data_IF_181610632614
#
_entry.id   IF_181610632614
#
_cell.length_a   1.000
_cell.length_b   1.000
_cell.length_c   1.000
_cell.angle_alpha   90.00
_cell.angle_beta   90.00
_cell.angle_gamma   90.00
#
_symmetry.space_group_name_H-M   'P 1'
#
loop_
_entity.id
_entity.type
_entity.pdbx_description
1 polymer ?
#
# COMPACT_ATOMS: atom_id res chain seq x y z
N UNK A 1 -1.59 17.54 -16.54
CA UNK A 1 -1.00 18.76 -16.70
C UNK A 1 0.07 18.91 -16.98
N UNK A 2 1.02 18.16 -16.17
CA UNK A 2 2.39 17.79 -16.79
C UNK A 2 3.16 16.97 -18.01
N UNK A 3 2.14 16.38 -18.61
CA UNK A 3 2.01 15.27 -19.48
C UNK A 3 2.00 16.32 -21.09
N UNK A 4 1.34 17.52 -20.84
CA UNK A 4 1.15 18.39 -21.77
C UNK A 4 1.82 19.79 -21.93
N UNK A 5 2.60 19.74 -20.98
CA UNK A 5 3.72 21.04 -21.00
C UNK A 5 4.90 20.28 -21.96
N UNK A 6 4.85 19.12 -22.21
CA UNK A 6 6.33 18.46 -22.90
C UNK A 6 7.25 18.36 -21.34
N UNK A 7 7.02 18.27 -20.71
CA UNK A 7 8.12 18.63 -19.24
C UNK A 7 8.69 19.46 -19.01
N UNK A 8 8.37 20.86 -19.43
CA UNK A 8 9.06 21.65 -19.87
C UNK A 8 10.10 22.41 -21.41
N UNK A 9 10.67 21.30 -21.46
CA UNK A 9 11.33 21.09 -22.85
C UNK A 9 12.32 19.77 -22.68
N UNK A 10 12.09 19.12 -22.90
CA UNK A 10 12.51 17.24 -22.32
C UNK A 10 13.28 17.40 -21.23
N UNK A 11 13.67 18.13 -20.27
CA UNK A 11 14.54 17.98 -19.30
C UNK A 11 13.87 17.21 -18.13
N UNK A 12 12.70 17.41 -17.59
CA UNK A 12 12.05 16.30 -17.09
C UNK A 12 11.87 15.01 -17.29
N UNK A 13 12.10 14.53 -18.95
CA UNK A 13 12.41 13.04 -19.01
C UNK A 13 13.65 12.53 -18.39
N UNK A 14 14.79 13.68 -18.32
CA UNK A 14 15.82 13.48 -18.16
C UNK A 14 16.27 12.91 -16.83
N UNK A 15 15.71 14.28 -16.03
CA UNK A 15 15.40 13.91 -14.55
C UNK A 15 14.82 12.57 -13.73
N UNK A 16 13.72 11.86 -14.42
CA UNK A 16 12.79 11.20 -14.38
C UNK A 16 13.54 9.36 -14.85
N UNK A 17 14.39 9.70 -15.64
CA UNK A 17 15.22 8.26 -16.14
C UNK A 17 16.31 8.21 -14.86
N UNK A 18 16.71 9.08 -13.81
CA UNK A 18 17.48 9.04 -12.88
C UNK A 18 16.72 8.89 -11.52
N UNK A 19 15.96 9.54 -11.42
CA UNK A 19 14.54 9.63 -10.50
C UNK A 19 14.00 7.66 -10.13
N UNK A 20 13.59 7.38 -11.18
CA UNK A 20 13.13 6.50 -11.12
C UNK A 20 13.74 5.13 -10.75
N UNK A 21 15.07 5.04 -11.31
CA UNK A 21 15.52 3.47 -10.83
C UNK A 21 16.01 3.98 -9.55
N UNK A 22 16.58 5.60 -9.05
CA UNK A 22 16.24 5.51 -6.99
C UNK A 22 15.71 4.68 -6.58
N UNK A 23 14.40 5.32 -7.01
CA UNK A 23 12.86 5.03 -6.36
C UNK A 23 12.85 3.25 -5.93
N UNK A 24 13.22 2.91 -7.31
CA UNK A 24 13.00 1.66 -7.29
C UNK A 24 14.36 0.55 -6.62
N UNK A 25 15.32 0.86 -6.18
CA UNK A 25 16.29 0.75 -5.43
C UNK A 25 15.81 1.00 -4.36
N UNK A 26 15.52 1.83 -3.98
CA UNK A 26 14.72 2.44 -2.50
C UNK A 26 14.02 1.31 -2.26
N UNK A 27 12.91 1.39 -2.90
CA UNK A 27 11.62 0.34 -2.96
C UNK A 27 12.18 -1.20 -2.59
N UNK A 28 13.19 -1.78 -3.29
CA UNK A 28 13.62 -3.32 -3.03
C UNK A 28 13.86 -3.09 -2.12
N UNK A 29 15.01 -2.31 -1.25
CA UNK A 29 15.73 -2.33 -0.18
C UNK A 29 14.78 -2.34 1.43
N UNK A 30 13.50 -1.29 0.79
CA UNK A 30 12.68 -1.23 1.70
C UNK A 30 11.43 -1.98 1.90
N UNK A 31 10.86 -3.09 0.45
CA UNK A 31 9.70 -4.08 0.55
C UNK A 31 10.45 -5.45 0.62
N UNK A 32 10.79 -6.16 1.60
CA UNK A 32 10.89 -7.02 1.43
C UNK A 32 10.43 -8.28 1.72
N UNK A 33 10.59 -9.11 0.45
CA UNK A 33 9.73 -10.09 0.36
C UNK A 33 9.29 -10.94 1.70
N UNK A 34 8.20 -10.83 1.90
CA UNK A 34 7.52 -11.15 3.45
C UNK A 34 6.38 -12.40 2.99
N UNK A 35 5.83 -12.92 4.34
CA UNK A 35 4.84 -13.80 4.34
C UNK A 35 3.35 -13.47 4.19
N UNK A 36 3.09 -12.14 3.95
CA UNK A 36 1.94 -11.19 3.79
C UNK A 36 2.42 -10.59 2.21
N UNK A 37 1.60 -10.86 1.25
CA UNK A 37 1.77 -10.15 -0.15
C UNK A 37 1.23 -9.09 -0.30
N UNK A 38 1.75 -8.10 -0.94
CA UNK A 38 0.93 -6.72 -1.33
C UNK A 38 0.00 -6.95 -2.16
N UNK A 39 0.54 -7.55 -2.94
CA UNK A 39 -0.68 -7.73 -4.71
C UNK A 39 -2.39 -8.02 -3.58
N UNK A 40 -1.95 -9.10 -3.06
CA UNK A 40 -3.13 -9.98 -2.61
C UNK A 40 -3.77 -9.38 -1.62
N UNK A 41 -3.13 -8.25 -0.84
CA UNK A 41 -3.92 -7.62 0.51
C UNK A 41 -4.23 -6.32 -0.50
N UNK A 42 -3.76 -5.93 -1.13
CA UNK A 42 -4.04 -5.13 -2.19
C UNK A 42 -5.47 -4.93 -2.65
N UNK A 43 -5.88 -6.03 -2.98
CA UNK A 43 -6.89 -6.86 -4.26
C UNK A 43 -8.33 -6.80 -2.95
N UNK A 44 -7.44 -7.64 -1.42
CA UNK A 44 -8.86 -7.92 -0.49
C UNK A 44 -9.06 -6.30 0.07
N UNK A 45 -8.36 -5.36 -0.23
CA UNK A 45 -8.64 -4.07 0.30
C UNK A 45 -9.51 -3.28 -0.55
N UNK A 46 -9.45 -3.52 -2.18
CA UNK A 46 -10.56 -2.84 -3.00
C UNK A 46 -11.67 -3.25 -3.19
N UNK A 47 -11.86 -4.84 -3.20
CA UNK A 47 -12.49 -5.41 -3.33
C UNK A 47 -13.73 -5.89 -1.80
N UNK A 48 -12.57 -6.29 -0.94
CA UNK A 48 -13.63 -6.36 0.42
C UNK A 48 -13.03 -5.68 1.65
N UNK A 49 -12.76 -4.15 1.10
CA UNK A 49 -12.47 -3.50 2.06
C UNK A 49 -13.25 -3.15 2.74
N UNK A 50 -14.20 -2.70 2.78
CA UNK A 50 -15.68 -2.35 3.67
C UNK A 50 -15.71 -3.56 4.89
N UNK A 51 -15.50 -4.36 4.36
CA UNK A 51 -15.98 -5.72 5.35
C UNK A 51 -14.50 -5.84 6.64
N UNK A 52 -13.57 -4.97 5.74
CA UNK A 52 -12.36 -5.20 6.90
C UNK A 52 -11.39 -6.77 6.45
N UNK A 53 -11.75 -7.25 5.04
CA UNK A 53 -11.26 -8.61 5.41
C UNK A 53 -9.51 -8.97 5.29
N UNK A 54 -9.40 -7.63 4.41
CA UNK A 54 -7.65 -7.22 4.39
C UNK A 54 -6.90 -7.54 5.35
N UNK A 55 -7.42 -6.81 6.90
CA UNK A 55 -6.72 -6.98 8.37
C UNK A 55 -6.91 -8.42 8.84
N UNK A 56 -7.85 -9.32 8.33
CA UNK A 56 -7.76 -10.54 8.76
C UNK A 56 -6.26 -11.57 8.21
N UNK A 57 -6.03 -11.03 6.70
CA UNK A 57 -5.08 -11.92 5.83
C UNK A 57 -4.10 -10.93 6.53
N UNK A 58 -3.92 -9.77 7.25
CA UNK A 58 -2.81 -8.91 8.15
C UNK A 58 -2.56 -10.00 9.51
N UNK A 59 -3.43 -11.16 9.77
CA UNK A 59 -3.62 -11.15 11.22
C UNK A 59 -4.25 -10.33 12.35
N UNK A 60 -4.32 -8.65 11.73
CA UNK A 60 -5.44 -8.65 12.45
C UNK A 60 -6.90 -8.38 13.06
N UNK A 61 -7.11 -9.29 13.76
CA UNK A 61 -8.36 -9.94 13.83
C UNK A 61 -9.16 -9.19 14.77
N UNK A 62 -8.67 -8.44 15.92
CA UNK A 62 -9.38 -7.50 16.68
C UNK A 62 -9.89 -6.38 15.95
N UNK A 63 -9.18 -5.79 15.16
CA UNK A 63 -9.26 -4.54 14.21
C UNK A 63 -10.67 -5.16 13.17
N UNK A 64 -10.23 -6.03 12.37
CA UNK A 64 -10.76 -6.71 11.68
C UNK A 64 -12.42 -7.16 11.78
N UNK A 65 -12.66 -7.76 12.92
CA UNK A 65 -13.84 -7.83 13.70
C UNK A 65 -14.94 -6.21 14.37
N UNK A 66 -13.71 -5.35 14.70
CA UNK A 66 -14.75 -4.00 14.74
C UNK A 66 -14.99 -3.69 12.90
N UNK A 67 -14.40 -3.84 12.32
CA UNK A 67 -14.21 -3.41 10.42
C UNK A 67 -15.71 -3.82 10.00
N UNK A 68 -15.91 -5.43 10.52
CA UNK A 68 -17.45 -6.30 10.17
C UNK A 68 -18.47 -6.03 10.99
N UNK A 69 -18.17 -5.36 12.34
CA UNK A 69 -19.59 -5.08 12.65
C UNK A 69 -19.77 -3.85 12.73
N UNK A 70 -18.94 -2.48 12.37
CA UNK A 70 -19.25 -1.64 12.09
C UNK A 70 -19.33 -1.03 10.34
N UNK A 71 -19.06 -2.02 9.57
CA UNK A 71 -19.27 -1.45 8.21
C UNK A 71 -18.28 -0.68 7.57
N UNK A 72 -16.74 -0.96 8.02
CA UNK A 72 -15.73 0.26 7.69
C UNK A 72 -15.78 2.02 8.34
N UNK A 73 -16.65 1.79 9.36
CA UNK A 73 -17.34 3.37 9.84
C UNK A 73 -17.22 4.54 9.03
N UNK A 74 -18.21 4.32 8.14
CA UNK A 74 -18.38 5.75 7.70
C UNK A 74 -17.29 6.38 6.17
N UNK A 75 -16.74 4.71 5.67
CA UNK A 75 -16.08 5.52 4.72
C UNK A 75 -14.33 5.39 4.62
N UNK A 76 -14.48 6.48 5.80
CA UNK A 76 -13.43 7.01 6.53
C UNK A 76 -12.08 5.99 6.70
N UNK A 77 -12.55 5.42 7.62
CA UNK A 77 -11.45 4.04 7.50
C UNK A 77 -10.91 3.68 6.32
N UNK A 78 -11.85 2.98 5.29
CA UNK A 78 -11.09 2.85 4.32
C UNK A 78 -10.43 3.57 3.36
N UNK A 79 -10.58 4.65 3.25
CA UNK A 79 -9.42 5.87 2.85
C UNK A 79 -8.05 5.68 3.67
N UNK A 80 -7.77 5.71 5.21
CA UNK A 80 -7.13 5.33 5.75
C UNK A 80 -6.53 4.65 5.84
N UNK A 81 -6.88 3.19 5.40
CA UNK A 81 -6.12 2.10 5.05
C UNK A 81 -5.50 2.11 3.69
N UNK A 82 -6.01 2.94 2.76
CA UNK A 82 -5.23 2.78 1.73
C UNK A 82 -3.94 3.85 1.64
N UNK A 83 -4.08 4.85 2.49
CA UNK A 83 -2.57 5.65 2.93
C UNK A 83 -1.74 4.54 3.66
N UNK A 84 -1.93 3.82 4.73
CA UNK A 84 -1.10 3.18 5.27
C UNK A 84 -0.96 1.65 4.89
N UNK A 85 -1.73 1.24 4.09
CA UNK A 85 -1.70 -0.36 3.96
C UNK A 85 -0.08 -1.06 3.56
N UNK A 86 0.38 -0.43 2.71
CA UNK A 86 2.29 -0.43 2.36
C UNK A 86 3.11 -0.66 3.45
N UNK A 87 3.03 0.66 4.73
CA UNK A 87 3.59 0.31 6.08
C UNK A 87 3.07 -0.67 6.91
N UNK A 88 1.70 -0.81 7.08
CA UNK A 88 1.17 -2.09 7.96
C UNK A 88 2.10 -3.34 7.21
N UNK A 89 1.54 -3.38 6.12
CA UNK A 89 2.40 -4.94 5.68
C UNK A 89 4.19 -5.28 5.61
N UNK A 90 4.49 -3.78 5.59
CA UNK A 90 5.89 -4.09 5.81
C UNK A 90 6.31 -4.61 7.18
N UNK A 91 5.79 -3.29 7.96
CA UNK A 91 6.29 -4.03 9.37
C UNK A 91 6.07 -5.41 9.89
N UNK A 92 4.74 -6.06 9.57
CA UNK A 92 4.14 -7.34 10.19
C UNK A 92 4.85 -8.10 9.01
N UNK A 93 5.90 -8.10 8.26
CA UNK A 93 6.82 -8.88 7.03
C UNK A 93 7.39 -8.75 8.12
N UNK A 94 8.45 -7.82 8.46
CA UNK A 94 9.62 -7.62 9.54
C UNK A 94 9.41 -8.43 10.23
N UNK A 95 8.07 -8.34 11.29
CA UNK A 95 8.51 -8.82 12.67
C UNK A 95 8.17 -10.60 12.37
N UNK A 96 7.91 -10.72 11.68
CA UNK A 96 7.64 -12.62 10.79
C UNK A 96 9.04 -13.24 10.59
N UNK A 97 10.07 -12.42 10.02
CA UNK A 97 10.96 -12.62 9.24
C UNK A 97 12.32 -12.63 10.37
N UNK A 98 12.02 -12.33 12.04
CA UNK A 98 12.53 -12.40 12.88
C UNK A 98 12.11 -13.32 13.79
#
# INVERSE_FOLDING_TARGET
>A
LWFCTFGLLGVGWLIDFFLIPSMDREADLKYKDGPINYNITWILLVYLGIFGVHRFYMRKWISGIIWLCTGGLFTLGWLYDFWTLNQNISEQNKIKNY
#
